data_IF_107292233106
#
_entry.id   IF_107292233106
#
_cell.length_a   1.000
_cell.length_b   1.000
_cell.length_c   1.000
_cell.angle_alpha   90.00
_cell.angle_beta   90.00
_cell.angle_gamma   90.00
#
_symmetry.space_group_name_H-M   'P 1'
#
loop_
_entity.id
_entity.type
_entity.pdbx_description
1 polymer ?
#
# COMPACT_ATOMS: atom_id res chain seq x y z
N UNK A 1 -2.53 1.48 5.75
CA UNK A 1 -3.45 2.67 5.49
C UNK A 1 -3.08 3.54 6.75
N UNK A 2 -2.00 4.96 5.75
CA UNK A 2 -0.93 5.56 6.39
C UNK A 2 0.32 6.03 5.81
N UNK A 3 1.45 6.00 5.79
CA UNK A 3 2.74 6.07 4.87
C UNK A 3 3.88 5.32 5.00
N UNK A 4 3.55 5.37 3.85
CA UNK A 4 5.12 4.21 3.59
C UNK A 4 6.44 4.66 2.44
N UNK A 5 7.72 4.27 2.91
CA UNK A 5 8.69 4.60 2.12
C UNK A 5 8.49 2.97 1.33
N UNK A 6 8.55 3.25 -0.33
CA UNK A 6 8.83 2.22 -0.77
C UNK A 6 10.06 2.59 -1.55
N UNK A 7 11.17 1.55 -1.88
CA UNK A 7 12.03 1.66 -2.59
C UNK A 7 12.06 1.36 -4.24
N UNK A 8 12.65 2.58 -4.95
CA UNK A 8 12.25 2.63 -6.24
C UNK A 8 13.69 2.84 -7.35
N UNK A 9 13.78 2.39 -8.65
CA UNK A 9 14.96 3.07 -9.60
C UNK A 9 14.79 4.51 -9.43
N UNK A 10 16.33 4.87 -9.11
CA UNK A 10 16.19 7.07 -9.55
C UNK A 10 15.54 7.36 -10.30
N UNK A 11 15.40 7.05 -11.32
CA UNK A 11 14.50 7.38 -12.64
C UNK A 11 13.39 7.03 -12.52
N UNK A 12 12.70 6.44 -11.72
CA UNK A 12 11.08 5.78 -11.73
C UNK A 12 9.85 6.93 -11.64
N UNK A 13 9.75 6.75 -12.65
CA UNK A 13 8.26 7.57 -12.79
C UNK A 13 6.96 6.85 -12.57
N UNK A 14 6.05 6.77 -11.29
CA UNK A 14 4.93 6.63 -11.21
C UNK A 14 3.93 7.09 -12.47
N UNK A 15 2.77 6.20 -12.78
CA UNK A 15 2.56 5.73 -14.04
C UNK A 15 1.34 7.36 -13.41
N UNK A 16 0.80 7.94 -14.42
CA UNK A 16 -0.45 8.40 -14.41
C UNK A 16 -1.29 7.81 -15.55
N UNK A 17 -2.91 8.79 -15.42
CA UNK A 17 -4.30 8.26 -16.05
C UNK A 17 -4.74 9.52 -15.87
N UNK A 18 -5.47 9.86 -17.00
CA UNK A 18 -6.76 11.00 -16.89
C UNK A 18 -7.79 10.30 -15.89
N UNK A 19 -8.01 11.18 -14.97
CA UNK A 19 -9.35 10.80 -14.09
C UNK A 19 -10.20 11.64 -14.27
N UNK A 20 -11.36 11.20 -14.93
CA UNK A 20 -12.35 11.51 -15.51
C UNK A 20 -13.44 12.42 -14.19
N UNK A 21 -13.36 11.80 -12.76
CA UNK A 21 -13.85 12.78 -12.24
C UNK A 21 -13.29 13.92 -11.54
N UNK A 22 -11.87 14.02 -11.20
CA UNK A 22 -10.88 15.31 -11.26
C UNK A 22 -10.32 15.61 -12.60
N UNK A 23 -11.44 15.24 -13.36
CA UNK A 23 -10.87 16.35 -14.75
C UNK A 23 -9.12 16.47 -15.12
N UNK A 24 -8.64 16.03 -14.64
CA UNK A 24 -6.49 15.55 -15.14
C UNK A 24 -6.33 14.65 -14.38
N UNK A 25 -4.96 14.71 -14.99
CA UNK A 25 -3.45 13.66 -14.92
C UNK A 25 -3.95 13.10 -13.17
N UNK A 26 -3.47 12.06 -12.76
CA UNK A 26 -3.48 11.50 -11.37
C UNK A 26 -2.71 10.28 -11.34
N UNK A 27 -2.24 10.42 -10.09
CA UNK A 27 -1.30 9.11 -9.98
C UNK A 27 -2.68 7.89 -10.39
N UNK A 28 -1.72 6.55 -10.69
CA UNK A 28 -2.72 5.15 -10.77
C UNK A 28 -2.20 4.77 -9.57
N UNK A 29 -3.38 4.69 -8.96
CA UNK A 29 -2.92 3.33 -7.29
C UNK A 29 -2.14 1.98 -7.83
N UNK A 30 -0.94 1.80 -7.32
CA UNK A 30 -0.41 1.07 -7.13
C UNK A 30 -0.01 -0.11 -5.92
N UNK A 31 -0.61 -1.07 -5.76
CA UNK A 31 -0.36 -2.35 -4.29
C UNK A 31 1.42 -2.75 -4.17
N UNK A 32 1.53 -2.60 -3.82
CA UNK A 32 2.91 -2.82 -2.80
C UNK A 32 2.84 -4.66 -2.65
N UNK A 33 3.38 -5.03 -3.25
CA UNK A 33 2.92 -6.77 -2.87
C UNK A 33 3.83 -7.22 -4.53
N UNK A 34 3.21 -8.93 -3.92
CA UNK A 34 3.70 -10.04 -5.00
C UNK A 34 2.84 -10.66 -6.05
N UNK A 35 2.78 -9.60 -6.98
CA UNK A 35 1.45 -9.80 -8.23
C UNK A 35 1.95 -11.64 -8.41
N UNK A 36 2.70 -12.17 -8.59
CA UNK A 36 2.95 -13.20 -8.83
C UNK A 36 2.29 -13.93 -7.62
N UNK A 37 2.77 -14.38 -6.28
CA UNK A 37 2.27 -14.72 -5.36
C UNK A 37 1.38 -14.63 -5.21
N UNK A 38 0.35 -13.46 -5.17
CA UNK A 38 -0.78 -13.16 -5.19
C UNK A 38 -2.02 -14.22 -6.34
N UNK A 39 -1.73 -13.56 -7.57
CA UNK A 39 -2.35 -14.74 -8.91
C UNK A 39 -2.15 -16.05 -8.58
N UNK A 40 -1.05 -16.75 -7.79
CA UNK A 40 -0.91 -18.21 -7.65
C UNK A 40 -2.02 -18.24 -6.60
N UNK A 41 -2.22 -17.47 -5.25
CA UNK A 41 -3.25 -17.81 -4.49
C UNK A 41 -4.64 -18.15 -5.04
N UNK A 42 -4.72 -16.59 -5.83
CA UNK A 42 -5.94 -16.90 -6.50
C UNK A 42 -6.19 -18.00 -7.41
N UNK A 43 -5.47 -18.51 -8.44
CA UNK A 43 -5.17 -19.41 -8.71
C UNK A 43 -5.79 -21.06 -8.41
N UNK A 44 -5.23 -20.92 -6.82
CA UNK A 44 -5.21 -21.79 -5.82
C UNK A 44 -6.97 -21.89 -5.83
N UNK A 45 -7.66 -21.00 -5.57
CA UNK A 45 -9.05 -20.94 -5.00
C UNK A 45 -9.92 -21.26 -5.98
N UNK A 46 -9.30 -21.11 -6.93
CA UNK A 46 -10.00 -21.02 -8.27
C UNK A 46 -10.14 -22.53 -8.22
N UNK A 47 -9.31 -23.02 -8.87
CA UNK A 47 -8.90 -24.64 -8.39
C UNK A 47 -9.87 -25.46 -7.52
N UNK A 48 -10.11 -24.71 -6.24
CA UNK A 48 -11.04 -25.53 -5.68
C UNK A 48 -12.34 -25.09 -5.77
N UNK A 49 -12.48 -24.14 -5.95
CA UNK A 49 -13.87 -23.28 -6.42
C UNK A 49 -14.62 -24.50 -7.39
N UNK A 50 -13.87 -24.36 -8.10
CA UNK A 50 -14.43 -25.63 -9.56
C UNK A 50 -14.24 -26.95 -8.52
N UNK A 51 -13.56 -27.47 -7.60
CA UNK A 51 -13.96 -28.71 -7.21
C UNK A 51 -15.13 -28.46 -6.29
N UNK A 52 -15.60 -27.46 -5.95
CA UNK A 52 -16.55 -27.60 -5.20
C UNK A 52 -16.44 -27.29 -3.78
N UNK A 53 -15.03 -26.43 -3.34
CA UNK A 53 -14.05 -26.07 -2.03
C UNK A 53 -14.40 -24.39 -2.05
N UNK A 54 -14.57 -24.48 -0.58
CA UNK A 54 -13.86 -23.09 -0.30
C UNK A 54 -13.18 -22.47 0.52
N UNK A 55 -12.75 -21.58 0.84
CA UNK A 55 -11.29 -21.52 1.99
C UNK A 55 -12.42 -21.06 2.97
N UNK A 56 -11.52 -22.15 3.43
CA UNK A 56 -11.74 -21.98 5.52
C UNK A 56 -10.96 -20.93 6.28
N UNK A 57 -11.40 -20.06 7.14
CA UNK A 57 -10.93 -19.69 8.11
C UNK A 57 -11.25 -19.62 9.27
N UNK A 58 -11.87 -20.77 9.75
CA UNK A 58 -11.55 -21.26 10.86
C UNK A 58 -10.85 -22.41 11.42
N UNK A 59 -10.56 -22.95 12.47
CA UNK A 59 -10.24 -24.36 12.92
C UNK A 59 -10.13 -25.27 12.08
N UNK A 60 -9.21 -25.60 11.03
CA UNK A 60 -9.88 -27.32 10.49
C UNK A 60 -8.94 -27.30 9.64
N UNK A 61 -9.82 -27.96 8.74
CA UNK A 61 -9.10 -27.84 6.84
C UNK A 61 -9.00 -26.79 6.11
N UNK A 62 -7.93 -26.13 5.74
CA UNK A 62 -7.87 -24.91 4.65
C UNK A 62 -9.36 -24.85 3.43
N UNK A 63 -9.89 -25.78 3.19
CA UNK A 63 -11.02 -26.05 2.17
C UNK A 63 -12.20 -26.78 2.60
N UNK A 64 -12.94 -26.32 2.59
CA UNK A 64 -14.30 -27.03 3.18
C UNK A 64 -15.51 -26.94 2.27
N UNK A 65 -16.24 -27.56 2.14
CA UNK A 65 -17.24 -27.94 1.00
C UNK A 65 -18.35 -26.70 0.31
N UNK A 66 -18.28 -26.31 -0.56
CA UNK A 66 -19.16 -24.72 -1.16
C UNK A 66 -20.83 -25.14 -0.58
N UNK A 67 -20.83 -24.03 0.21
CA UNK A 67 -22.48 -24.11 0.13
C UNK A 67 -23.04 -23.35 -1.36
N UNK A 68 -24.08 -23.79 -1.84
CA UNK A 68 -24.48 -23.76 -3.43
C UNK A 68 -25.24 -21.87 -3.06
N UNK A 69 -25.78 -21.98 -1.94
CA UNK A 69 -26.87 -20.50 -1.28
C UNK A 69 -26.25 -19.42 -1.37
N UNK A 70 -25.14 -19.22 -0.65
CA UNK A 70 -24.08 -18.70 0.03
C UNK A 70 -23.00 -18.38 -0.87
N UNK A 71 -22.64 -19.44 -1.84
CA UNK A 71 -21.32 -19.11 -2.23
C UNK A 71 -21.78 -19.32 -4.03
N UNK A 72 -23.06 -18.71 -4.53
CA UNK A 72 -23.91 -18.51 -6.11
C UNK A 72 -22.77 -18.01 -7.14
N UNK A 73 -22.58 -17.89 -7.86
CA UNK A 73 -22.01 -17.02 -9.11
C UNK A 73 -20.81 -17.96 -9.09
N UNK A 74 -19.90 -16.81 -9.53
CA UNK A 74 -18.28 -16.90 -10.41
C UNK A 74 -17.52 -16.81 -9.06
N UNK A 75 -15.87 -17.80 -9.37
CA UNK A 75 -15.57 -17.36 -8.02
C UNK A 75 -15.15 -15.95 -8.43
N UNK A 76 -14.37 -15.19 -9.19
CA UNK A 76 -14.06 -13.85 -9.26
C UNK A 76 -15.88 -13.18 -9.41
N UNK A 77 -17.06 -13.23 -8.82
CA UNK A 77 -17.73 -12.44 -7.91
C UNK A 77 -17.37 -12.54 -6.29
N UNK A 78 -16.76 -13.69 -5.76
CA UNK A 78 -16.35 -13.93 -4.52
C UNK A 78 -14.86 -13.39 -4.42
N UNK A 79 -14.02 -13.79 -4.72
CA UNK A 79 -12.71 -13.66 -4.48
C UNK A 79 -12.25 -12.25 -5.11
N UNK A 80 -12.91 -11.36 -6.47
CA UNK A 80 -12.37 -10.47 -6.65
C UNK A 80 -11.58 -10.86 -8.28
N UNK A 81 -11.53 -10.42 -9.07
CA UNK A 81 -10.62 -10.41 -10.01
C UNK A 81 -9.31 -10.85 -9.66
N UNK A 82 -8.93 -11.96 -10.83
CA UNK A 82 -7.45 -12.44 -10.62
C UNK A 82 -6.67 -11.20 -10.61
N UNK A 83 -5.58 -10.72 -9.87
CA UNK A 83 -4.48 -10.42 -9.54
C UNK A 83 -3.53 -9.94 -11.18
N UNK A 84 -3.93 -8.30 -11.37
CA UNK A 84 -3.17 -8.34 -13.03
C UNK A 84 -1.25 -7.18 -12.54
N UNK A 85 -0.62 -7.81 -12.79
CA UNK A 85 0.82 -6.80 -12.66
C UNK A 85 0.65 -5.40 -12.80
N UNK A 86 -0.01 -5.16 -13.53
CA UNK A 86 -0.45 -3.56 -14.01
C UNK A 86 -1.05 -2.45 -12.78
N UNK A 87 -1.35 -3.86 -11.96
CA UNK A 87 -2.36 -3.17 -10.65
C UNK A 87 -1.42 -2.86 -9.56
N UNK A 88 0.15 -3.32 -9.93
CA UNK A 88 1.24 -3.32 -8.82
C UNK A 88 2.37 -2.87 -8.75
N UNK A 89 3.38 -2.27 -8.20
CA UNK A 89 4.53 -1.64 -8.16
C UNK A 89 5.81 -3.00 -8.95
N UNK A 90 5.81 -2.67 -10.28
CA UNK A 90 7.08 -3.21 -10.33
C UNK A 90 7.92 -4.31 -9.84
N UNK A 91 8.44 -5.11 -9.71
CA UNK A 91 9.40 -6.08 -9.25
C UNK A 91 10.52 -6.11 -9.43
N UNK A 92 11.53 -5.17 -8.98
CA UNK A 92 12.80 -4.60 -9.56
C UNK A 92 13.71 -5.06 -8.59
N UNK A 93 14.70 -5.91 -8.83
CA UNK A 93 16.26 -6.13 -8.49
C UNK A 93 16.21 -5.28 -7.74
N UNK A 94 16.80 -5.83 -6.16
CA UNK A 94 17.71 -5.00 -4.93
C UNK A 94 18.28 -4.11 -5.83
N UNK A 95 19.49 -4.46 -6.18
CA UNK A 95 20.43 -3.18 -7.03
C UNK A 95 19.79 -2.00 -7.36
N UNK A 96 18.51 -1.97 -8.43
CA UNK A 96 17.83 -0.89 -9.01
C UNK A 96 16.89 -0.16 -8.22
N UNK A 97 16.86 -0.63 -6.98
CA UNK A 97 15.73 0.03 -5.86
C UNK A 97 16.46 1.23 -4.80
N UNK A 98 17.38 2.21 -5.09
CA UNK A 98 18.47 3.12 -4.91
C UNK A 98 17.83 3.62 -4.33
N UNK A 99 16.43 4.67 -4.44
CA UNK A 99 16.24 5.31 -3.84
C UNK A 99 14.87 5.21 -3.55
N UNK A 100 14.06 6.03 -2.46
CA UNK A 100 13.35 6.53 -0.96
C UNK A 100 12.32 7.37 -1.77
N UNK A 101 10.70 6.67 -2.03
CA UNK A 101 9.88 7.91 -2.21
C UNK A 101 8.79 7.63 -1.19
N UNK A 102 8.23 8.31 -1.08
CA UNK A 102 7.02 8.65 0.03
C UNK A 102 5.50 8.18 -0.11
N UNK A 103 4.59 7.26 -0.03
CA UNK A 103 3.52 6.74 -0.63
C UNK A 103 2.40 6.83 0.39
N UNK A 104 1.39 7.29 0.13
CA UNK A 104 0.27 7.05 1.26
C UNK A 104 -0.17 5.72 0.52
N UNK A 105 -0.53 4.86 1.36
CA UNK A 105 -0.83 3.61 1.09
C UNK A 105 -3.01 3.58 1.85
N UNK A 106 -3.78 4.80 1.94
CA UNK A 106 -5.07 4.59 2.17
C UNK A 106 -5.93 4.13 0.70
N UNK A 107 -5.18 4.83 0.22
CA UNK A 107 -6.24 4.53 -1.67
C UNK A 107 -4.87 3.24 -2.28
N UNK A 108 -4.69 2.21 -1.85
CA UNK A 108 -3.68 1.24 -2.44
C UNK A 108 -2.51 1.98 -3.19
N UNK A 109 -2.06 2.90 -2.97
CA UNK A 109 -0.42 3.47 -3.03
C UNK A 109 -0.44 4.41 -3.88
N UNK A 110 -0.84 5.65 -3.96
CA UNK A 110 -0.03 6.51 -4.63
C UNK A 110 0.93 7.47 -4.11
N UNK A 111 1.91 7.94 -4.63
CA UNK A 111 3.53 8.52 -4.25
C UNK A 111 2.66 10.30 -3.95
N UNK A 112 3.21 10.47 -2.40
CA UNK A 112 3.14 11.75 -1.98
C UNK A 112 4.82 12.86 -2.23
N UNK A 113 5.59 12.31 -2.91
CA UNK A 113 6.76 12.80 -3.04
C UNK A 113 7.53 12.01 -4.14
N UNK A 114 8.42 12.90 -4.86
CA UNK A 114 9.52 12.74 -5.70
C UNK A 114 10.71 11.03 -5.12
N UNK A 115 11.79 10.57 -5.77
CA UNK A 115 12.10 9.83 -5.32
C UNK A 115 13.55 10.98 -5.56
N UNK A 116 14.20 10.12 -4.03
CA UNK A 116 15.36 10.50 -3.73
C UNK A 116 16.48 9.50 -2.72
N UNK A 117 17.24 10.26 -2.79
CA UNK A 117 18.67 9.14 -2.57
C UNK A 117 18.98 8.92 -1.30
N UNK A 118 18.40 9.72 -0.37
CA UNK A 118 18.36 9.42 1.33
C UNK A 118 17.30 9.81 1.81
N UNK A 119 17.18 9.69 2.90
CA UNK A 119 16.18 9.79 4.02
C UNK A 119 15.86 10.99 4.59
N UNK A 120 17.24 11.51 4.96
CA UNK A 120 17.14 13.51 4.85
C UNK A 120 16.88 13.79 3.66
N UNK A 121 17.18 13.76 2.75
CA UNK A 121 16.66 14.84 1.57
C UNK A 121 14.54 14.49 1.39
N UNK A 122 14.05 13.10 1.29
CA UNK A 122 12.77 12.93 1.54
C UNK A 122 12.26 13.26 2.38
N UNK A 123 12.84 13.50 3.98
CA UNK A 123 12.21 14.08 5.09
C UNK A 123 12.05 15.35 4.75
N UNK A 124 13.23 16.31 4.81
CA UNK A 124 13.43 17.94 3.97
C UNK A 124 12.75 17.98 3.39
N UNK A 125 12.32 17.14 2.21
CA UNK A 125 11.14 17.14 1.37
C UNK A 125 10.09 18.12 1.84
N UNK A 126 10.02 16.41 2.70
CA UNK A 126 8.06 16.33 2.93
C UNK A 126 8.09 17.15 4.12
N UNK A 127 8.56 18.18 5.10
CA UNK A 127 8.66 19.28 5.57
C UNK A 127 8.18 20.06 4.85
N UNK A 128 9.51 20.66 4.14
CA UNK A 128 8.83 21.90 3.18
C UNK A 128 8.48 22.00 2.28
N UNK A 129 7.36 20.76 1.97
CA UNK A 129 6.48 20.99 1.03
C UNK A 129 4.75 21.06 1.74
N UNK A 130 4.69 20.85 3.15
CA UNK A 130 4.01 20.11 4.27
C UNK A 130 3.04 19.32 3.60
N UNK A 131 3.95 18.30 3.29
CA UNK A 131 2.81 16.61 3.21
C UNK A 131 2.13 16.40 4.17
N UNK A 132 1.25 15.83 3.58
CA UNK A 132 -0.18 15.47 4.63
C UNK A 132 0.72 13.99 5.49
N UNK A 133 0.47 14.43 6.71
CA UNK A 133 0.85 13.22 7.35
C UNK A 133 -0.31 12.10 7.25
N UNK A 134 -1.70 12.67 7.91
CA UNK A 134 -3.14 12.46 7.79
C UNK A 134 -3.72 13.52 7.80
N UNK A 135 -4.98 13.22 6.79
CA UNK A 135 -5.98 14.63 6.42
C UNK A 135 -5.12 15.87 6.33
N UNK A 136 -5.46 17.57 6.80
CA UNK A 136 -4.91 18.23 7.12
C UNK A 136 -3.40 18.24 7.79
N UNK A 137 -3.01 17.29 9.19
CA UNK A 137 -1.98 17.10 9.78
C UNK A 137 -0.83 17.02 8.86
N UNK A 138 0.25 18.28 9.04
CA UNK A 138 1.63 17.86 8.44
C UNK A 138 2.61 17.08 9.32
N UNK A 139 3.75 17.29 9.26
CA UNK A 139 4.78 16.84 10.19
C UNK A 139 5.77 17.34 9.92
N UNK A 140 7.11 17.72 11.34
CA UNK A 140 8.05 17.97 11.12
C UNK A 140 9.03 17.48 10.33
N UNK A 141 10.14 17.60 10.19
CA UNK A 141 11.37 17.00 9.69
C UNK A 141 11.98 15.70 10.12
N UNK A 142 12.07 16.04 11.66
CA UNK A 142 12.46 15.35 12.84
C UNK A 142 11.47 13.91 12.34
N UNK A 143 10.16 14.01 12.71
CA UNK A 143 9.34 12.74 12.05
C UNK A 143 8.93 12.08 11.07
N UNK A 144 9.63 13.14 10.05
CA UNK A 144 9.65 12.41 8.39
C UNK A 144 10.77 11.62 8.45
N UNK A 145 12.01 12.53 9.05
CA UNK A 145 13.27 11.22 8.89
C UNK A 145 13.10 10.02 9.56
N UNK A 146 12.67 10.11 10.87
CA UNK A 146 11.99 8.66 11.81
C UNK A 146 11.27 8.23 10.80
N UNK A 147 10.17 8.07 10.11
CA UNK A 147 9.56 7.20 9.57
C UNK A 147 10.53 6.75 8.05
N UNK A 148 11.31 8.18 7.83
CA UNK A 148 11.71 7.92 6.66
C UNK A 148 13.07 6.72 6.86
N UNK A 149 13.37 6.44 7.77
CA UNK A 149 14.14 5.61 7.94
C UNK A 149 13.05 3.93 8.92
N UNK A 150 12.41 4.23 9.13
CA UNK A 150 11.62 2.82 10.01
C UNK A 150 10.66 2.21 8.83
N UNK A 151 10.41 3.26 7.67
CA UNK A 151 9.94 2.64 6.22
C UNK A 151 8.32 2.91 6.23
N UNK A 152 7.51 2.89 7.46
CA UNK A 152 5.99 3.18 7.59
C UNK A 152 5.76 3.82 8.84
N UNK A 153 4.14 4.29 8.77
CA UNK A 153 3.95 4.97 9.72
C UNK A 153 2.21 4.59 9.76
N UNK A 154 1.33 4.40 10.31
CA UNK A 154 -0.15 4.51 10.70
C UNK A 154 -0.86 5.67 9.87
N UNK A 155 -2.14 5.79 9.38
CA UNK A 155 -2.84 6.92 9.26
C UNK A 155 -2.90 7.88 10.64
N UNK A 156 -3.79 7.60 11.51
CA UNK A 156 -4.06 7.99 12.73
C UNK A 156 -3.85 7.31 13.82
N UNK A 157 -3.66 7.80 15.04
CA UNK A 157 -3.80 7.47 16.52
C UNK A 157 -4.49 7.94 17.47
N UNK A 158 -5.45 7.26 17.82
CA UNK A 158 -6.02 7.85 18.94
C UNK A 158 -5.37 7.66 20.27
N UNK A 159 -5.36 8.88 20.92
CA UNK A 159 -4.62 8.79 22.36
C UNK A 159 -5.46 9.13 23.38
N UNK A 160 -5.47 9.28 24.49
CA UNK A 160 -6.02 9.88 25.73
C UNK A 160 -5.85 11.21 25.81
N UNK A 161 -4.82 12.08 24.72
CA UNK A 161 -5.00 13.41 24.82
C UNK A 161 -5.63 13.67 23.40
N UNK A 162 -6.06 12.69 22.77
CA UNK A 162 -6.47 13.23 21.62
C UNK A 162 -6.76 12.55 19.80
N UNK A 163 -6.50 13.03 19.01
CA UNK A 163 -6.10 12.61 17.49
C UNK A 163 -4.59 13.12 17.31
N UNK A 164 -3.85 12.04 16.82
CA UNK A 164 -2.53 12.83 16.36
C UNK A 164 -2.19 11.80 14.64
N UNK A 165 -1.34 12.36 14.18
CA UNK A 165 -0.84 11.47 12.65
C UNK A 165 0.20 10.21 13.44
N UNK A 166 -0.11 9.23 12.79
CA UNK A 166 0.79 8.32 13.21
C UNK A 166 2.27 8.62 12.57
N UNK A 167 2.53 9.78 12.06
CA UNK A 167 4.24 9.99 11.98
C UNK A 167 4.35 10.52 12.77
N UNK A 168 3.62 11.73 13.46
CA UNK A 168 3.63 12.04 14.65
C UNK A 168 4.27 11.08 15.92
N UNK A 169 3.38 10.45 16.05
CA UNK A 169 3.22 9.19 17.19
C UNK A 169 4.57 8.03 16.69
N UNK A 170 4.89 7.88 15.74
CA UNK A 170 5.64 6.56 16.08
C UNK A 170 7.24 7.37 16.48
N UNK A 171 7.04 8.59 15.91
CA UNK A 171 8.69 9.27 16.53
C UNK A 171 9.05 10.22 17.71
N UNK A 172 7.98 9.52 18.68
CA UNK A 172 7.65 9.74 20.01
C UNK A 172 7.86 8.75 20.88
N UNK A 173 7.70 7.71 20.13
CA UNK A 173 7.44 6.86 20.92
C UNK A 173 8.72 5.28 21.13
N UNK A 174 9.96 5.97 20.02
CA UNK A 174 10.97 5.26 20.35
C UNK A 174 11.94 6.00 20.92
N UNK A 175 12.11 7.20 21.34
CA UNK A 175 13.30 7.87 21.86
C UNK A 175 13.52 7.48 23.06
#
# INVERSE_FOLDING_TARGET
MGRKVRRVPADWRHPMAFNEYRQSMTYVPLLDGDCVRDAAEWDEGFANWRAGLVRSYEDGPAWVARDPERHAGRYSDWAGTRPSPDDYMPDWPAEQRTHLMMYEDTTEGTPISPAFATAEELARWLADNDASAFGGFTATYEEWLHVARQGSAPSMVVTPSGITSGVAFVAQTEG
#
